data_IF_005488163920
#
_entry.id   IF_005488163920
#
_cell.length_a   1.000
_cell.length_b   1.000
_cell.length_c   1.000
_cell.angle_alpha   90.00
_cell.angle_beta   90.00
_cell.angle_gamma   90.00
#
_symmetry.space_group_name_H-M   'P 1'
#
loop_
_entity.id
_entity.type
_entity.pdbx_description
1 polymer ?
#
# COMPACT_ATOMS: atom_id res chain seq x y z
N UNK A 1 -24.85 -14.75 -5.44
CA UNK A 1 -23.39 -13.88 -5.95
C UNK A 1 -22.64 -13.60 -4.88
N UNK A 2 -23.00 -13.61 -3.46
CA UNK A 2 -21.95 -13.30 -2.84
C UNK A 2 -21.18 -13.86 -2.14
N UNK A 3 -21.55 -15.03 -2.06
CA UNK A 3 -20.47 -16.25 -1.54
C UNK A 3 -19.53 -17.00 -1.92
N UNK A 4 -19.15 -16.25 -3.18
CA UNK A 4 -17.62 -16.45 -4.17
C UNK A 4 -16.16 -15.92 -3.68
N UNK A 5 -16.77 -14.74 -2.55
CA UNK A 5 -15.85 -13.47 -2.52
C UNK A 5 -15.19 -13.37 -1.19
N UNK A 6 -15.26 -14.59 -0.64
CA UNK A 6 -14.88 -14.62 0.83
C UNK A 6 -13.96 -15.85 0.55
N UNK A 7 -13.04 -15.63 1.39
CA UNK A 7 -11.98 -16.98 1.82
C UNK A 7 -12.41 -18.41 2.08
N UNK A 8 -12.53 -19.55 1.42
CA UNK A 8 -13.29 -20.68 1.45
C UNK A 8 -13.06 -21.20 3.05
N UNK A 9 -12.30 -20.78 3.73
CA UNK A 9 -11.81 -21.40 5.25
C UNK A 9 -12.76 -20.88 6.15
N UNK A 10 -13.57 -20.23 6.07
CA UNK A 10 -15.01 -19.50 7.04
C UNK A 10 -15.79 -19.19 6.30
N UNK A 11 -17.43 -19.77 6.74
CA UNK A 11 -18.36 -18.95 6.55
C UNK A 11 -18.04 -17.22 6.98
N UNK A 12 -18.73 -16.46 6.19
CA UNK A 12 -18.88 -14.90 6.13
C UNK A 12 -19.69 -14.65 7.70
N UNK A 13 -20.22 -13.83 8.40
CA UNK A 13 -20.79 -12.84 8.50
C UNK A 13 -21.72 -12.62 7.83
N UNK A 14 -23.37 -12.51 8.36
CA UNK A 14 -24.11 -11.91 7.84
C UNK A 14 -23.64 -10.00 7.48
N UNK A 15 -23.34 -9.17 8.23
CA UNK A 15 -22.85 -8.08 8.05
C UNK A 15 -21.27 -8.30 6.97
N UNK A 16 -20.63 -8.62 7.29
CA UNK A 16 -19.39 -8.54 5.93
C UNK A 16 -19.87 -8.86 4.90
N UNK A 17 -20.97 -10.11 4.61
CA UNK A 17 -21.72 -9.86 3.18
C UNK A 17 -22.33 -8.43 3.07
N UNK A 18 -23.21 -7.78 4.01
CA UNK A 18 -23.75 -6.97 3.51
C UNK A 18 -23.00 -5.73 2.95
N UNK A 19 -21.42 -5.60 4.11
CA UNK A 19 -20.68 -4.75 3.57
C UNK A 19 -20.22 -4.68 2.08
N UNK A 20 -20.04 -6.11 1.74
CA UNK A 20 -19.28 -6.19 0.78
C UNK A 20 -19.91 -5.88 -0.61
N UNK A 21 -21.07 -6.37 0.02
CA UNK A 21 -22.13 -6.54 -1.50
C UNK A 21 -22.62 -4.86 -1.65
N UNK A 22 -23.06 -3.96 -0.31
CA UNK A 22 -23.24 -2.58 -0.55
C UNK A 22 -21.78 -1.77 -1.63
N UNK A 23 -20.87 -2.10 -0.59
CA UNK A 23 -19.59 -1.66 -1.44
C UNK A 23 -19.39 -1.69 -3.08
N UNK A 24 -19.73 -3.22 -3.04
CA UNK A 24 -19.93 -3.31 -4.71
C UNK A 24 -20.57 -2.78 -5.54
N UNK A 25 -21.84 -2.91 -5.02
CA UNK A 25 -23.12 -2.11 -5.77
C UNK A 25 -22.68 -0.88 -5.96
N UNK A 26 -22.16 0.15 -4.80
CA UNK A 26 -21.76 1.34 -4.87
C UNK A 26 -20.74 1.86 -5.78
N UNK A 27 -19.69 0.99 -5.74
CA UNK A 27 -18.93 0.94 -6.64
C UNK A 27 -18.83 1.03 -8.54
N UNK A 28 -19.81 0.29 -8.51
CA UNK A 28 -20.61 -0.05 -10.51
C UNK A 28 -21.67 0.99 -10.31
N UNK A 29 -22.02 1.68 -9.28
CA UNK A 29 -23.04 3.08 -10.01
C UNK A 29 -22.37 4.20 -9.96
N UNK A 30 -20.79 4.15 -9.02
CA UNK A 30 -19.90 5.22 -9.21
C UNK A 30 -20.68 6.21 -7.67
N UNK A 31 -21.03 5.22 -6.90
CA UNK A 31 -21.50 6.02 -5.43
C UNK A 31 -20.65 6.10 -4.31
N UNK A 32 -21.01 7.21 -3.42
CA UNK A 32 -20.50 6.94 -2.12
C UNK A 32 -21.11 6.66 -1.10
N UNK A 33 -20.50 5.83 -0.48
CA UNK A 33 -21.02 4.52 0.35
C UNK A 33 -20.69 5.18 1.96
N UNK A 34 -21.46 5.18 3.14
CA UNK A 34 -21.80 5.12 4.52
C UNK A 34 -21.26 4.37 5.29
N UNK A 35 -20.97 3.21 5.70
CA UNK A 35 -21.11 2.01 6.34
C UNK A 35 -20.48 2.07 8.01
N UNK A 36 -21.76 2.08 8.95
CA UNK A 36 -21.29 1.77 10.52
C UNK A 36 -21.46 0.71 9.92
N UNK A 37 -20.14 0.07 11.37
CA UNK A 37 -20.40 -1.43 11.80
C UNK A 37 -19.42 -1.78 13.31
N UNK A 38 -20.05 -2.30 14.22
CA UNK A 38 -19.60 -2.91 15.00
C UNK A 38 -18.24 -2.90 15.07
N UNK A 39 -17.46 -2.55 16.18
CA UNK A 39 -15.94 -3.20 16.53
C UNK A 39 -16.23 -5.38 16.57
N UNK A 40 -15.05 -5.72 16.42
CA UNK A 40 -14.72 -7.03 16.49
C UNK A 40 -16.06 -7.63 15.29
N UNK A 41 -16.97 -7.22 14.07
CA UNK A 41 -17.10 -7.38 13.04
C UNK A 41 -16.58 -7.82 11.91
N UNK A 42 -15.32 -8.23 12.25
CA UNK A 42 -14.11 -8.04 11.07
C UNK A 42 -14.71 -7.21 10.42
N UNK A 43 -14.54 -5.94 10.31
CA UNK A 43 -14.87 -4.76 8.90
C UNK A 43 -13.53 -4.78 8.54
N UNK A 44 -12.55 -4.60 8.58
CA UNK A 44 -11.01 -5.12 7.70
C UNK A 44 -11.03 -6.31 6.67
N UNK A 45 -11.30 -7.39 6.95
CA UNK A 45 -11.79 -8.56 5.94
C UNK A 45 -12.75 -8.39 4.92
N UNK A 46 -13.88 -7.62 5.55
CA UNK A 46 -14.80 -7.34 4.64
C UNK A 46 -14.35 -6.09 3.56
N UNK A 47 -13.59 -5.20 4.20
CA UNK A 47 -12.98 -4.17 3.34
C UNK A 47 -12.27 -4.60 1.93
N UNK A 48 -11.29 -5.83 2.63
CA UNK A 48 -10.12 -6.09 1.83
C UNK A 48 -10.81 -6.75 0.74
N UNK A 49 -11.79 -7.81 0.83
CA UNK A 49 -12.67 -8.86 0.08
C UNK A 49 -13.29 -7.90 -0.92
N UNK A 50 -13.84 -6.80 -0.64
CA UNK A 50 -14.69 -5.96 -1.55
C UNK A 50 -13.67 -4.91 -2.64
N UNK A 51 -12.36 -5.01 -1.97
CA UNK A 51 -11.39 -4.28 -2.68
C UNK A 51 -10.65 -5.57 -3.87
N UNK A 52 -10.22 -6.27 -3.29
CA UNK A 52 -10.00 -8.02 -3.95
C UNK A 52 -10.98 -7.91 -5.34
N UNK A 53 -12.34 -7.82 -4.94
CA UNK A 53 -13.31 -8.37 -5.81
C UNK A 53 -13.58 -7.59 -6.70
N UNK A 54 -13.58 -6.19 -6.11
CA UNK A 54 -13.62 -4.95 -7.18
C UNK A 54 -12.15 -4.96 -8.09
N UNK A 55 -11.17 -5.10 -7.80
CA UNK A 55 -9.57 -5.20 -8.53
C UNK A 55 -9.85 -6.57 -9.49
N UNK A 56 -10.21 -7.62 -9.29
CA UNK A 56 -10.70 -8.95 -10.13
C UNK A 56 -10.92 -8.65 -11.37
N UNK A 57 -12.77 -7.81 -11.26
CA UNK A 57 -13.33 -7.47 -12.49
C UNK A 57 -11.97 -6.42 -13.18
N UNK A 58 -11.31 -6.01 -12.87
CA UNK A 58 -10.51 -4.54 -14.47
C UNK A 58 -8.98 -4.47 -13.37
N UNK A 59 -8.67 -5.31 -14.07
CA UNK A 59 -6.97 -4.99 -13.88
C UNK A 59 -6.24 -3.61 -13.87
N UNK A 60 -7.27 -2.53 -14.04
CA UNK A 60 -6.75 -1.23 -13.79
C UNK A 60 -7.57 -0.74 -12.97
N UNK A 61 -8.32 -1.43 -11.92
CA UNK A 61 -8.52 -0.92 -10.69
C UNK A 61 -7.49 -0.25 -9.48
N UNK A 62 -7.48 0.77 -9.26
CA UNK A 62 -6.73 0.96 -8.01
C UNK A 62 -7.43 1.45 -6.30
N UNK A 63 -6.72 0.61 -5.82
CA UNK A 63 -7.67 1.24 -4.15
C UNK A 63 -6.99 1.95 -3.22
N UNK A 64 -7.35 3.13 -3.12
CA UNK A 64 -6.52 3.26 -1.73
C UNK A 64 -7.52 3.52 -0.69
N UNK A 65 -6.47 2.83 0.41
CA UNK A 65 -7.36 2.77 2.05
C UNK A 65 -6.53 4.15 2.88
N UNK A 66 -7.16 4.48 3.13
CA UNK A 66 -6.74 5.69 4.46
C UNK A 66 -6.84 5.19 5.58
N UNK A 67 -5.99 5.39 6.51
CA UNK A 67 -6.07 5.13 7.58
C UNK A 67 -5.56 6.68 8.65
N UNK A 68 -5.60 6.63 10.02
CA UNK A 68 -5.48 7.33 10.69
C UNK A 68 -3.90 6.74 11.66
N UNK A 69 -3.75 5.44 11.71
CA UNK A 69 -2.33 5.03 12.52
C UNK A 69 -1.71 3.96 11.51
N UNK A 70 -0.58 4.14 11.49
CA UNK A 70 0.41 2.51 10.72
C UNK A 70 0.36 1.64 11.27
N UNK A 71 -0.29 1.02 12.78
CA UNK A 71 -0.65 -0.16 13.18
C UNK A 71 -1.49 -0.62 12.26
N UNK A 72 -2.57 0.10 12.03
CA UNK A 72 -4.04 -0.11 11.33
C UNK A 72 -3.50 -0.55 9.51
N UNK A 73 -2.59 0.17 9.41
CA UNK A 73 -2.39 -0.17 7.82
C UNK A 73 -1.02 -1.73 7.71
N UNK A 74 -0.31 -1.75 9.17
CA UNK A 74 0.14 -3.11 8.80
C UNK A 74 -0.75 -4.53 8.97
N UNK A 75 -1.81 -4.10 9.81
CA UNK A 75 -2.89 -5.32 9.93
C UNK A 75 -3.44 -5.65 9.02
N UNK A 76 -4.03 -4.23 7.73
CA UNK A 76 -4.21 -4.38 6.76
C UNK A 76 -3.54 -4.94 5.81
N UNK A 77 -2.33 -4.85 5.65
CA UNK A 77 -1.39 -5.65 4.79
C UNK A 77 -1.23 -7.13 5.06
N UNK A 78 -0.99 -7.53 6.70
CA UNK A 78 -0.84 -8.51 6.76
C UNK A 78 -2.59 -9.74 6.57
N UNK A 79 -3.69 -8.95 6.37
CA UNK A 79 -4.82 -9.47 6.14
C UNK A 79 -4.81 -9.65 4.30
N UNK A 80 -4.25 -8.78 3.39
CA UNK A 80 -4.25 -8.54 2.29
C UNK A 80 -3.55 -9.92 1.92
N UNK A 81 -2.55 -10.35 2.82
CA UNK A 81 -1.59 -11.91 2.11
C UNK A 81 -2.46 -12.76 2.22
N UNK A 82 -2.92 -12.62 3.41
CA UNK A 82 -4.06 -13.84 3.68
C UNK A 82 -5.35 -13.46 2.90
N UNK A 83 -5.96 -13.03 2.64
CA UNK A 83 -6.37 -13.32 1.53
C UNK A 83 -6.43 -13.45 0.30
N UNK A 84 -5.40 -13.05 -0.35
CA UNK A 84 -4.58 -13.40 -1.93
C UNK A 84 -2.83 -11.86 -1.61
N UNK A 85 -2.47 -13.23 -2.01
CA UNK A 85 -0.63 -13.39 -1.69
C UNK A 85 -0.54 -12.80 -3.61
N UNK A 86 -1.43 -12.67 -4.29
CA UNK A 86 -0.70 -11.94 -5.52
C UNK A 86 -1.04 -10.03 -6.16
N UNK A 87 -2.26 -10.22 -5.03
CA UNK A 87 -2.29 -8.32 -5.11
C UNK A 87 -1.16 -7.73 -4.61
N UNK A 88 -0.76 -6.83 -5.81
CA UNK A 88 0.25 -6.22 -5.37
C UNK A 88 0.10 -4.95 -4.20
N UNK A 89 0.92 -4.68 -3.27
CA UNK A 89 0.39 -3.50 -2.48
C UNK A 89 1.86 -2.86 -1.89
N UNK A 90 1.28 -1.32 -1.60
CA UNK A 90 2.64 -0.29 -1.61
C UNK A 90 2.15 0.59 -0.30
N UNK A 91 2.78 1.46 0.45
CA UNK A 91 2.42 2.13 1.57
C UNK A 91 3.05 3.49 0.31
N UNK A 92 2.27 4.89 0.27
CA UNK A 92 2.79 6.02 0.43
C UNK A 92 3.60 6.82 1.60
N UNK A 93 4.25 6.97 1.14
CA UNK A 93 5.10 7.72 2.17
C UNK A 93 5.83 8.41 2.06
N UNK A 94 6.62 9.97 2.66
CA UNK A 94 7.28 11.37 2.15
C UNK A 94 8.59 10.93 2.38
N UNK A 95 9.88 11.85 1.83
CA UNK A 95 11.06 11.71 1.82
C UNK A 95 11.72 11.66 3.02
N UNK A 96 10.77 12.03 3.69
CA UNK A 96 11.58 12.39 5.64
C UNK A 96 11.58 10.91 6.40
N UNK A 97 10.73 9.87 5.68
CA UNK A 97 10.61 8.48 6.52
C UNK A 97 11.29 7.61 5.35
N UNK A 98 11.63 7.77 4.35
CA UNK A 98 12.30 6.72 3.11
C UNK A 98 13.57 7.09 2.77
N UNK A 99 13.76 8.24 3.17
CA UNK A 99 15.47 8.61 2.85
C UNK A 99 16.63 8.41 3.27
N UNK A 100 17.66 8.03 2.12
CA UNK A 100 18.86 7.11 3.42
C UNK A 100 20.01 8.54 3.21
N UNK A 101 19.69 9.01 2.12
CA UNK A 101 20.40 10.51 2.18
C UNK A 101 21.12 11.11 3.56
N UNK A 102 21.92 10.75 3.84
CA UNK A 102 22.35 11.59 5.26
C UNK A 102 22.32 13.20 5.61
N UNK A 103 21.69 13.97 6.26
CA UNK A 103 21.62 15.33 5.61
C UNK A 103 22.34 16.29 6.49
N UNK A 104 23.94 16.23 5.70
CA UNK A 104 25.07 16.74 6.69
C UNK A 104 24.75 18.33 7.01
N UNK A 105 23.33 18.67 6.46
CA UNK A 105 23.48 20.37 7.00
C UNK A 105 21.70 20.70 7.60
N UNK A 106 21.54 19.93 8.22
CA UNK A 106 20.33 20.19 9.37
C UNK A 106 19.60 20.55 9.27
N UNK A 107 19.21 21.46 8.65
CA UNK A 107 18.27 22.84 8.27
C UNK A 107 17.28 22.84 6.93
N UNK A 108 16.42 22.04 6.66
CA UNK A 108 15.98 22.33 5.49
C UNK A 108 14.75 21.00 5.36
N UNK A 109 13.89 21.53 4.43
CA UNK A 109 12.57 20.64 3.98
C UNK A 109 13.44 19.10 3.29
N UNK A 110 13.43 18.21 3.58
CA UNK A 110 14.15 17.21 3.07
C UNK A 110 13.43 16.99 1.10
N UNK A 111 12.56 17.54 0.81
CA UNK A 111 12.08 17.48 -0.55
C UNK A 111 12.82 18.34 -1.13
N UNK A 112 13.04 19.87 -0.75
CA UNK A 112 14.25 20.73 -0.96
C UNK A 112 15.65 20.22 -1.11
N UNK A 113 16.24 19.69 -0.23
CA UNK A 113 17.46 19.16 -0.08
C UNK A 113 17.70 18.27 -1.09
N UNK A 114 16.36 16.84 -1.23
CA UNK A 114 16.56 16.15 -2.55
C UNK A 114 16.48 16.99 -3.97
N UNK A 115 16.25 17.99 -3.93
CA UNK A 115 16.12 18.56 -5.36
C UNK A 115 17.22 18.87 -5.79
N UNK A 116 18.43 19.29 -4.77
CA UNK A 116 19.49 19.90 -4.76
C UNK A 116 20.52 18.44 -5.33
N UNK A 117 20.51 17.72 -4.25
CA UNK A 117 21.58 16.64 -4.25
C UNK A 117 20.99 15.58 -5.63
N UNK A 118 20.36 15.30 -6.15
CA UNK A 118 19.63 14.68 -6.80
C UNK A 118 20.45 14.26 -7.94
N UNK A 119 20.69 14.94 -8.79
CA UNK A 119 21.96 15.31 -10.19
C UNK A 119 23.04 15.00 -9.94
N UNK A 120 23.65 16.14 -8.96
CA UNK A 120 25.22 16.22 -7.96
C UNK A 120 25.43 15.35 -7.62
N UNK A 121 25.10 14.78 -6.09
CA UNK A 121 25.96 14.24 -5.25
C UNK A 121 25.30 12.96 -4.67
N UNK A 122 23.46 12.18 -4.86
CA UNK A 122 22.89 11.52 -4.70
C UNK A 122 23.32 10.51 -5.22
N UNK A 123 24.45 9.43 -4.26
CA UNK A 123 24.47 7.92 -4.71
C UNK A 123 23.83 7.40 -5.03
N UNK A 124 22.63 7.06 -4.03
CA UNK A 124 21.31 6.15 -4.42
C UNK A 124 20.30 6.49 -5.28
N UNK A 125 20.07 8.18 -5.49
CA UNK A 125 19.67 7.98 -7.00
C UNK A 125 19.98 7.93 -8.58
N UNK A 126 21.45 7.88 -8.42
CA UNK A 126 22.09 7.85 -9.46
C UNK A 126 22.43 6.39 -9.93
N UNK A 127 22.03 5.61 -8.94
CA UNK A 127 21.82 3.70 -8.97
C UNK A 127 20.92 3.46 -9.36
N UNK A 128 19.89 4.36 -9.24
CA UNK A 128 18.31 4.15 -10.06
C UNK A 128 18.67 3.47 -11.50
N UNK A 129 17.90 2.44 -12.11
CA UNK A 129 18.13 1.89 -13.47
C UNK A 129 19.70 1.60 -13.90
N UNK A 130 20.69 1.48 -13.38
CA UNK A 130 21.89 1.07 -12.90
C UNK A 130 22.00 -0.32 -12.40
N UNK A 131 21.40 -0.60 -10.78
CA UNK A 131 21.31 -1.34 -10.45
C UNK A 131 20.09 -1.66 -10.58
N UNK A 132 19.34 -3.33 -10.64
CA UNK A 132 17.83 -3.99 -10.56
C UNK A 132 17.62 -4.10 -9.08
N UNK A 133 15.97 -3.25 -8.90
CA UNK A 133 15.38 -3.27 -7.89
C UNK A 133 14.72 -4.46 -7.72
N UNK A 134 14.73 -4.17 -5.96
CA UNK A 134 14.99 -5.72 -5.10
C UNK A 134 13.19 -5.44 -5.75
N UNK A 135 13.47 -7.37 -5.55
CA UNK A 135 11.89 -7.83 -5.90
C UNK A 135 11.70 -8.06 -4.92
N UNK A 136 10.11 -7.84 -4.96
CA UNK A 136 9.43 -8.53 -3.59
C UNK A 136 9.47 -9.72 -3.68
N UNK A 137 9.74 -10.58 -1.83
CA UNK A 137 9.40 -11.52 -1.82
C UNK A 137 8.47 -12.14 -1.72
N UNK A 138 7.17 -11.56 -2.50
CA UNK A 138 5.84 -12.10 -2.94
C UNK A 138 4.98 -10.93 -3.20
N UNK A 139 3.10 -10.71 -2.90
CA UNK A 139 2.55 -9.69 -3.67
C UNK A 139 2.81 -8.25 -2.45
N UNK A 140 3.84 -8.16 -0.92
CA UNK A 140 4.10 -7.29 -0.16
C UNK A 140 5.22 -7.23 0.40
N UNK A 141 5.73 -6.16 -0.15
CA UNK A 141 6.69 -5.38 0.38
C UNK A 141 6.83 -4.64 1.32
N UNK A 142 7.13 -5.11 2.66
CA UNK A 142 7.26 -4.06 3.79
C UNK A 142 7.86 -3.09 3.52
N UNK A 143 7.81 -1.66 4.05
CA UNK A 143 8.53 -0.66 4.31
C UNK A 143 10.14 -1.01 4.70
N UNK A 144 10.21 -1.69 5.63
CA UNK A 144 11.35 -1.77 6.73
C UNK A 144 12.03 -2.88 5.76
N UNK A 145 11.69 -3.95 5.01
CA UNK A 145 12.18 -4.92 3.95
C UNK A 145 12.93 -3.90 2.66
N UNK A 146 11.72 -2.98 2.43
CA UNK A 146 12.05 -2.00 1.41
C UNK A 146 13.64 -1.18 1.58
N UNK A 147 13.13 -0.66 2.66
CA UNK A 147 14.56 0.50 2.98
C UNK A 147 15.65 -0.45 3.22
N UNK A 148 16.02 -1.64 3.93
CA UNK A 148 16.92 -2.67 4.53
C UNK A 148 17.23 -3.07 2.82
N UNK A 149 16.84 -3.98 2.03
CA UNK A 149 17.12 -3.76 0.68
C UNK A 149 17.78 -2.76 0.03
N UNK A 150 16.86 -1.47 -0.31
CA UNK A 150 17.73 -0.58 -1.21
C UNK A 150 19.32 0.06 0.07
N UNK A 151 18.86 0.00 1.17
CA UNK A 151 20.68 0.50 1.62
C UNK A 151 21.33 -0.21 1.63
N UNK A 152 21.34 -1.70 1.42
CA UNK A 152 22.66 -3.05 0.74
C UNK A 152 22.49 -2.76 -0.77
N UNK A 153 22.13 -2.51 -1.68
CA UNK A 153 21.84 -1.99 -3.17
C UNK A 153 22.43 -0.48 -3.16
N UNK A 154 22.26 0.28 -2.24
CA UNK A 154 22.68 1.52 -2.67
C UNK A 154 21.94 2.58 -3.59
N UNK A 155 20.46 2.24 -3.48
CA UNK A 155 19.44 3.06 -4.45
C UNK A 155 18.25 3.90 -3.36
N UNK A 156 17.92 4.39 -4.12
CA UNK A 156 16.66 5.57 -3.54
C UNK A 156 15.58 4.58 -3.16
N UNK A 157 15.16 4.31 -1.67
CA UNK A 157 14.48 3.93 -1.57
C UNK A 157 12.96 4.45 -2.08
N UNK A 158 13.25 5.83 -1.89
CA UNK A 158 11.47 6.92 -1.72
C UNK A 158 11.54 6.67 -3.57
N UNK A 159 12.45 6.88 -4.59
CA UNK A 159 12.06 6.62 -5.31
C UNK A 159 11.77 5.09 -6.20
N UNK A 160 12.08 3.94 -5.66
CA UNK A 160 12.24 2.83 -5.35
C UNK A 160 10.28 2.33 -5.34
N UNK A 161 10.36 2.90 -4.17
CA UNK A 161 9.21 3.19 -3.68
C UNK A 161 7.53 3.88 -4.96
N UNK A 162 8.10 4.83 -5.19
CA UNK A 162 7.52 5.16 -6.13
C UNK A 162 7.36 4.49 -7.88
N UNK A 163 8.50 3.85 -7.93
CA UNK A 163 7.88 2.78 -8.83
C UNK A 163 7.46 1.62 -8.57
N UNK A 164 7.07 0.78 -7.39
CA UNK A 164 6.64 -0.07 -6.78
C UNK A 164 4.66 0.78 -6.41
N UNK A 165 4.43 1.61 -6.24
CA UNK A 165 3.11 2.35 -6.04
C UNK A 165 2.60 2.42 -7.51
N UNK A 166 3.02 2.86 -9.18
CA UNK A 166 2.83 2.52 -10.25
C UNK A 166 2.41 1.27 -10.34
N UNK A 167 2.75 0.44 -9.77
CA UNK A 167 2.64 -0.79 -10.25
C UNK A 167 1.64 -1.90 -9.08
N UNK A 168 1.12 -1.20 -8.21
CA UNK A 168 1.01 -1.57 -6.64
C UNK A 168 -1.08 -1.43 -7.34
N UNK A 169 -1.82 -2.52 -6.57
CA UNK A 169 -3.22 -2.48 -7.16
C UNK A 169 -3.97 -2.05 -5.61
N UNK A 170 -3.22 -2.19 -4.06
CA UNK A 170 -3.53 -1.49 -2.86
C UNK A 170 -2.47 -0.96 -2.69
N UNK A 171 -2.94 0.79 -2.80
CA UNK A 171 -2.18 1.50 -2.36
C UNK A 171 -2.91 2.01 -0.53
N UNK A 172 -1.84 2.30 0.67
CA UNK A 172 -1.80 2.16 1.57
C UNK A 172 -1.47 3.83 2.15
N UNK A 173 -2.30 4.57 2.50
CA UNK A 173 -2.39 6.23 3.02
C UNK A 173 -2.85 6.03 4.62
N UNK A 174 -1.38 6.68 4.79
CA UNK A 174 -1.29 6.90 6.52
C UNK A 174 -2.21 8.54 6.70
N UNK A 175 -2.75 8.69 7.63
CA UNK A 175 -2.85 10.55 7.41
C UNK A 175 -2.79 11.27 8.99
N UNK A 176 -1.93 10.19 9.24
CA UNK A 176 -0.99 10.50 10.64
C UNK A 176 -0.07 11.53 10.24
N UNK A 177 -0.25 12.44 10.95
CA UNK A 177 1.28 13.75 11.30
C UNK A 177 2.47 12.90 12.43
#
# INVERSE_FOLDING_TARGET
MASSFLPETRKPYPIQIKIVTTILQALEKKENVLIESPTGSGKSLALINAARSWISKNRSNVVYYCSRTHQQLEQITQTVREVDSTINTSRLMGKEKLCLYANPRGNGNMACVCNTVKKDSCVYFSNIGKVETPKPAGAVIDMEDLVSQCSRLQICPYYTNVKYISKSRIISVCSGT
#
